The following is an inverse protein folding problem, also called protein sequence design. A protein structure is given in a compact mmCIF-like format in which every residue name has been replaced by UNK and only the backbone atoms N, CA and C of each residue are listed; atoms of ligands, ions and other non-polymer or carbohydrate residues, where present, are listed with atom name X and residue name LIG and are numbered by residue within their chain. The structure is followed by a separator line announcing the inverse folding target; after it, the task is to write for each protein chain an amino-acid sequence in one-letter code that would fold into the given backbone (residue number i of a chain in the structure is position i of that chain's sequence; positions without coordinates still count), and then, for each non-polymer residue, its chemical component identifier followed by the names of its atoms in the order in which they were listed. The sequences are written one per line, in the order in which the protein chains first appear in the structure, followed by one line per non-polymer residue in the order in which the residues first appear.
data_IF_688789359215
#
_entry.id   IF_688789359215
#
_cell.length_a   1.000
_cell.length_b   1.000
_cell.length_c   1.000
_cell.angle_alpha   90.00
_cell.angle_beta   90.00
_cell.angle_gamma   90.00
#
_symmetry.space_group_name_H-M   'P 1'
#
loop_
_entity.id
_entity.type
_entity.pdbx_description
1 polymer ?
#
# COMPACT_ATOMS: atom_id res chain seq x y z
N UNK A 1 28.97 23.50 -25.53
CA UNK A 1 27.76 24.37 -24.76
C UNK A 1 26.55 23.47 -24.44
N UNK A 2 26.28 23.06 -23.11
CA UNK A 2 25.01 22.37 -22.79
C UNK A 2 23.56 22.91 -23.20
N UNK A 3 22.89 22.59 -24.04
CA UNK A 3 21.56 22.60 -24.97
C UNK A 3 20.39 23.28 -23.62
N UNK A 4 20.29 23.90 -23.50
CA UNK A 4 19.23 24.64 -22.70
C UNK A 4 18.18 24.36 -22.64
N UNK A 5 17.40 23.98 -23.74
CA UNK A 5 16.25 23.01 -24.25
C UNK A 5 16.13 22.13 -23.52
N UNK A 6 16.83 21.34 -22.72
CA UNK A 6 16.56 20.17 -22.01
C UNK A 6 16.12 20.31 -20.47
N UNK A 7 16.41 21.71 -19.99
CA UNK A 7 16.38 21.59 -18.90
C UNK A 7 14.75 22.63 -18.41
N UNK A 8 13.89 22.91 -19.68
CA UNK A 8 12.58 23.50 -20.17
C UNK A 8 11.39 22.15 -19.52
N UNK A 9 11.65 21.31 -19.43
CA UNK A 9 10.81 20.42 -18.90
C UNK A 9 10.65 19.72 -17.78
N UNK A 10 10.74 21.24 -16.83
CA UNK A 10 9.94 20.39 -15.72
C UNK A 10 9.21 21.31 -15.26
N UNK A 11 8.51 22.40 -16.41
CA UNK A 11 7.39 23.48 -15.71
C UNK A 11 6.69 23.35 -16.70
N UNK A 12 7.10 22.60 -17.54
CA UNK A 12 5.84 22.93 -18.72
C UNK A 12 4.52 21.98 -18.54
N UNK A 13 3.10 22.65 -17.44
CA UNK A 13 2.07 22.23 -17.29
C UNK A 13 1.31 21.62 -18.39
N UNK A 14 1.37 20.13 -18.98
CA UNK A 14 0.84 19.44 -19.93
C UNK A 14 -0.74 19.89 -19.80
N UNK A 15 -1.24 19.76 -21.37
CA UNK A 15 -2.61 19.98 -21.37
C UNK A 15 -3.09 18.86 -20.38
N UNK A 16 -4.19 19.04 -19.93
CA UNK A 16 -5.15 18.47 -19.19
C UNK A 16 -6.26 17.66 -20.00
N UNK A 17 -5.83 16.22 -19.82
CA UNK A 17 -6.77 15.52 -20.60
C UNK A 17 -7.79 14.92 -19.62
N UNK A 18 -9.10 15.38 -20.04
CA UNK A 18 -10.38 15.08 -19.15
C UNK A 18 -10.76 13.31 -19.37
N UNK A 19 -10.10 13.08 -19.92
CA UNK A 19 -10.23 11.53 -19.61
C UNK A 19 -9.41 10.75 -18.87
N UNK A 20 -8.89 11.27 -18.62
CA UNK A 20 -7.72 10.60 -17.67
C UNK A 20 -7.35 11.47 -16.18
N UNK A 21 -7.97 12.48 -15.67
CA UNK A 21 -8.00 13.03 -14.77
C UNK A 21 -6.79 13.52 -14.17
N UNK A 22 -5.84 13.35 -14.50
CA UNK A 22 -4.33 14.36 -13.54
C UNK A 22 -3.45 13.04 -13.37
N UNK A 23 -3.38 12.28 -13.86
CA UNK A 23 -1.94 11.16 -13.29
C UNK A 23 -1.24 11.13 -14.57
N UNK A 24 -0.30 12.14 -14.72
CA UNK A 24 1.51 12.05 -15.13
C UNK A 24 2.27 10.95 -15.62
N UNK A 25 2.84 11.23 -17.04
CA UNK A 25 3.74 10.45 -18.02
C UNK A 25 4.90 10.23 -17.02
N UNK A 26 4.51 8.93 -17.14
CA UNK A 26 6.03 7.48 -16.66
C UNK A 26 5.80 6.15 -17.12
N UNK A 27 5.45 6.25 -18.57
CA UNK A 27 4.92 4.46 -18.66
C UNK A 27 5.02 4.55 -20.35
N UNK A 28 6.13 3.82 -20.57
CA UNK A 28 6.42 3.29 -22.02
C UNK A 28 5.53 1.91 -21.80
N UNK A 29 4.49 2.22 -22.41
CA UNK A 29 2.87 1.11 -22.54
C UNK A 29 3.03 0.17 -22.00
N UNK A 30 2.92 -0.32 -20.81
CA UNK A 30 3.23 -1.54 -19.75
C UNK A 30 1.73 -2.44 -20.19
N UNK A 31 0.47 -1.98 -20.99
CA UNK A 31 -0.63 -2.94 -20.94
C UNK A 31 -0.53 -4.47 -21.81
N UNK A 32 0.59 -4.52 -22.45
CA UNK A 32 0.91 -5.99 -23.13
C UNK A 32 1.84 -6.68 -22.02
N UNK A 33 2.49 -5.93 -20.96
CA UNK A 33 3.16 -6.69 -19.63
C UNK A 33 2.56 -6.88 -18.35
N UNK A 34 1.17 -5.70 -18.38
CA UNK A 34 0.30 -5.86 -17.10
C UNK A 34 -0.81 -6.56 -17.01
N UNK A 35 -0.90 -7.29 -15.58
CA UNK A 35 -2.51 -7.85 -15.79
C UNK A 35 -2.98 -6.96 -14.52
N UNK A 36 -3.64 -6.52 -14.25
CA UNK A 36 -4.26 -5.28 -13.76
C UNK A 36 -5.62 -6.42 -13.01
N UNK A 37 -6.04 -7.13 -11.78
CA UNK A 37 -6.78 -7.20 -10.96
C UNK A 37 -7.56 -6.29 -10.11
N UNK A 38 -8.54 -5.96 -9.75
CA UNK A 38 -9.01 -6.00 -8.48
C UNK A 38 -9.57 -6.85 -7.61
N UNK A 39 -9.18 -7.25 -6.19
CA UNK A 39 -10.33 -7.98 -5.71
C UNK A 39 -10.51 -8.34 -4.40
N UNK A 40 -11.74 -8.08 -3.78
CA UNK A 40 -12.56 -8.00 -2.63
C UNK A 40 -11.94 -9.42 -1.84
N UNK A 41 -10.14 -9.26 -1.23
CA UNK A 41 -10.10 -10.09 -0.67
C UNK A 41 -10.61 -10.63 0.54
N UNK A 42 -10.24 -11.97 0.66
CA UNK A 42 -10.86 -12.59 2.13
C UNK A 42 -9.48 -12.33 2.63
N UNK A 43 -9.19 -11.06 3.49
CA UNK A 43 -7.97 -10.90 4.87
C UNK A 43 -8.92 -11.53 5.58
N UNK A 44 -7.75 -12.19 6.63
CA UNK A 44 -7.69 -12.55 7.86
C UNK A 44 -7.76 -11.94 9.18
N UNK A 45 -8.58 -11.22 9.69
CA UNK A 45 -8.27 -10.55 10.82
C UNK A 45 -7.07 -11.37 11.71
N UNK A 46 -5.96 -10.69 12.42
CA UNK A 46 -4.99 -11.18 13.29
C UNK A 46 -5.30 -10.36 14.70
N UNK A 47 -4.83 -11.26 15.61
CA UNK A 47 -5.34 -10.65 17.08
C UNK A 47 -6.34 -9.63 17.63
N UNK A 48 -7.34 -10.46 17.47
CA UNK A 48 -8.68 -9.22 18.38
C UNK A 48 -9.04 -8.32 17.46
N UNK A 49 -8.66 -7.45 16.55
CA UNK A 49 -9.19 -6.70 15.74
C UNK A 49 -10.51 -6.97 15.32
N UNK A 50 -11.11 -5.55 15.16
CA UNK A 50 -12.30 -6.04 13.70
C UNK A 50 -11.85 -5.57 12.40
N UNK A 51 -12.59 -5.91 11.56
CA UNK A 51 -12.10 -5.73 9.81
C UNK A 51 -13.06 -5.88 9.50
N UNK A 52 -13.56 -3.93 8.70
CA UNK A 52 -14.72 -4.36 8.14
C UNK A 52 -14.30 -4.56 6.70
N UNK A 53 -14.71 -5.92 5.97
CA UNK A 53 -14.40 -6.64 4.75
C UNK A 53 -15.22 -5.99 3.49
N UNK A 54 -15.70 -4.89 3.32
CA UNK A 54 -16.70 -4.22 2.70
C UNK A 54 -15.97 -3.01 2.85
N UNK A 55 -14.91 -2.39 3.59
CA UNK A 55 -14.05 -1.25 3.28
C UNK A 55 -12.92 -1.80 2.94
N UNK A 56 -12.75 -3.20 2.61
CA UNK A 56 -11.39 -4.10 2.00
C UNK A 56 -10.93 -3.09 0.78
N UNK A 57 -10.11 -2.67 -0.35
CA UNK A 57 -9.90 -2.65 -1.60
C UNK A 57 -8.66 -3.05 -1.52
N UNK A 58 -8.17 -3.99 -2.60
CA UNK A 58 -6.73 -4.42 -3.02
C UNK A 58 -6.93 -4.46 -3.94
N UNK A 59 -5.90 -3.72 -4.99
CA UNK A 59 -5.22 -4.05 -6.14
C UNK A 59 -3.81 -4.37 -6.58
N UNK A 60 -3.93 -5.51 -7.75
CA UNK A 60 -2.77 -5.74 -8.14
C UNK A 60 -2.37 -5.72 -9.14
N UNK A 61 -0.89 -5.08 -9.46
CA UNK A 61 -0.43 -5.04 -10.57
C UNK A 61 0.60 -6.21 -10.75
N UNK A 62 0.57 -7.06 -11.82
CA UNK A 62 1.26 -8.34 -12.00
C UNK A 62 2.48 -7.60 -13.23
N UNK A 63 3.55 -7.98 -12.98
CA UNK A 63 4.39 -7.51 -13.97
C UNK A 63 5.29 -9.17 -14.55
N UNK A 64 6.30 -9.24 -15.00
CA UNK A 64 7.03 -10.27 -15.35
C UNK A 64 7.85 -10.95 -14.14
N UNK A 65 8.34 -10.29 -13.83
CA UNK A 65 9.60 -10.47 -12.50
C UNK A 65 9.08 -9.22 -11.20
N UNK A 66 7.51 -8.87 -10.94
CA UNK A 66 7.34 -8.11 -9.95
C UNK A 66 6.01 -7.83 -9.48
N UNK A 67 5.80 -8.16 -8.89
CA UNK A 67 4.13 -7.64 -8.49
C UNK A 67 3.89 -6.43 -7.29
N UNK A 68 3.55 -5.87 -7.16
CA UNK A 68 3.07 -4.14 -6.62
C UNK A 68 1.45 -4.81 -6.12
N UNK A 69 1.13 -4.35 -4.81
CA UNK A 69 -0.05 -4.52 -4.11
C UNK A 69 -0.92 -3.39 -3.90
N UNK A 70 -1.45 -2.79 -4.22
CA UNK A 70 -1.92 -1.83 -3.16
C UNK A 70 -2.82 -1.83 -2.05
N UNK A 71 -3.38 -1.88 -1.39
CA UNK A 71 -4.39 -2.11 -0.72
C UNK A 71 -4.79 -0.59 0.61
N UNK A 72 -6.24 -0.85 0.46
CA UNK A 72 -7.03 0.27 1.70
C UNK A 72 -7.17 -0.91 2.42
N UNK A 73 -7.52 -0.49 3.87
CA UNK A 73 -8.12 -1.24 5.02
C UNK A 73 -8.18 -0.76 6.02
N UNK A 74 -9.54 -0.90 6.65
CA UNK A 74 -10.14 -0.34 8.06
C UNK A 74 -9.77 -1.35 8.81
N UNK A 75 -9.12 -1.17 9.84
CA UNK A 75 -8.73 -2.07 11.17
C UNK A 75 -9.47 -1.46 12.33
N UNK A 76 -9.98 -1.92 12.94
CA UNK A 76 -10.72 -1.15 14.73
C UNK A 76 -10.10 -2.40 15.40
N UNK A 77 -9.85 -1.30 16.58
CA UNK A 77 -9.43 -2.09 18.05
C UNK A 77 -8.57 -2.39 18.19
N UNK A 78 -7.20 -2.15 17.19
CA UNK A 78 -5.86 -2.02 17.37
C UNK A 78 -5.71 -1.86 18.70
N UNK A 79 -5.01 -2.24 19.75
CA UNK A 79 -4.38 -2.62 20.64
C UNK A 79 -2.79 -2.87 20.71
N UNK A 80 -1.96 -1.91 21.05
CA UNK A 80 -1.02 -2.03 20.55
C UNK A 80 -0.26 -1.10 21.49
N UNK A 81 1.52 -1.60 22.43
CA UNK A 81 2.38 -0.40 23.29
C UNK A 81 2.87 0.37 21.97
N UNK A 82 3.33 1.74 22.51
CA UNK A 82 4.40 2.34 21.77
C UNK A 82 5.48 1.82 21.22
N UNK A 83 6.17 1.70 20.01
CA UNK A 83 7.10 0.80 19.47
C UNK A 83 7.22 -0.27 19.52
N UNK A 84 5.97 -1.04 19.81
CA UNK A 84 5.77 -2.57 19.30
C UNK A 84 5.47 -2.80 17.87
N UNK A 85 6.02 -3.96 17.64
CA UNK A 85 5.27 -4.31 16.64
C UNK A 85 3.99 -5.31 16.73
N UNK A 86 2.80 -5.27 16.20
CA UNK A 86 1.42 -6.23 16.66
C UNK A 86 1.08 -6.58 15.21
N UNK A 87 0.90 -8.26 14.98
CA UNK A 87 0.37 -8.36 13.83
C UNK A 87 -1.25 -8.26 13.64
N UNK A 88 -1.55 -7.95 12.81
CA UNK A 88 -3.35 -7.19 13.18
C UNK A 88 -3.50 -7.64 11.54
N UNK A 89 -3.68 -8.27 10.58
CA UNK A 89 -4.35 -9.26 9.66
C UNK A 89 -2.71 -9.95 8.49
N UNK A 90 -3.60 -10.33 7.85
CA UNK A 90 -2.73 -11.38 6.65
C UNK A 90 -3.85 -10.80 5.30
N UNK A 91 -2.69 -10.60 4.46
CA UNK A 91 -3.41 -11.01 3.21
C UNK A 91 -3.07 -12.39 2.56
N UNK A 92 -3.77 -12.55 1.62
CA UNK A 92 -3.69 -14.11 0.67
C UNK A 92 -2.04 -14.22 0.32
N UNK A 93 -1.22 -14.83 0.41
CA UNK A 93 0.07 -15.20 -0.27
C UNK A 93 -0.37 -15.13 -2.01
N UNK A 94 -1.05 -15.46 -2.62
CA UNK A 94 -1.96 -15.43 -3.72
C UNK A 94 -1.84 -14.13 -4.08
N UNK A 95 -1.58 -13.17 -3.57
CA UNK A 95 -1.58 -11.79 -3.83
C UNK A 95 -0.34 -11.13 -4.52
N UNK A 96 0.99 -11.95 -3.64
CA UNK A 96 2.40 -11.58 -4.05
C UNK A 96 2.96 -12.72 -5.25
N UNK A 97 1.99 -13.51 -5.83
CA UNK A 97 1.77 -14.06 -6.99
C UNK A 97 3.04 -15.36 -7.08
N UNK A 98 3.56 -15.49 -6.18
CA UNK A 98 4.42 -16.70 -5.86
C UNK A 98 5.72 -16.27 -5.51
N UNK A 99 6.60 -14.83 -5.45
CA UNK A 99 7.09 -13.98 -5.36
C UNK A 99 7.94 -14.17 -3.65
N UNK A 100 8.66 -15.17 -3.26
CA UNK A 100 9.97 -14.87 -2.03
C UNK A 100 10.22 -13.64 -1.49
N UNK A 101 10.02 -12.25 -2.15
CA UNK A 101 10.95 -11.20 -1.27
C UNK A 101 9.48 -10.15 -1.35
N UNK A 102 9.73 -9.64 -0.06
CA UNK A 102 8.23 -8.26 -0.11
C UNK A 102 9.17 -7.35 0.64
N UNK A 103 9.04 -5.73 -0.47
CA UNK A 103 9.43 -4.81 0.41
C UNK A 103 8.05 -3.85 0.26
N UNK A 104 8.48 -3.27 1.64
CA UNK A 104 7.04 -2.24 2.11
C UNK A 104 7.78 -1.07 1.71
N UNK A 105 6.71 -0.31 0.59
CA UNK A 105 6.61 0.97 1.24
C UNK A 105 5.36 1.57 2.20
N UNK A 106 5.92 1.61 3.03
CA UNK A 106 5.01 2.07 4.50
C UNK A 106 5.53 3.30 4.74
N UNK A 107 4.70 4.58 4.62
CA UNK A 107 5.00 5.87 4.89
C UNK A 107 4.34 5.95 6.47
N UNK A 108 4.83 7.01 7.05
CA UNK A 108 4.07 7.59 8.20
C UNK A 108 2.26 7.71 8.16
N UNK A 109 1.70 7.35 8.98
CA UNK A 109 -0.03 7.62 8.76
C UNK A 109 -0.41 7.98 9.91
N UNK A 110 -1.74 8.51 10.04
CA UNK A 110 -2.19 9.24 11.21
C UNK A 110 -3.34 8.78 11.10
N UNK A 111 -3.52 8.72 12.63
CA UNK A 111 -5.09 8.52 12.86
C UNK A 111 -5.48 9.78 13.04
N UNK A 112 -7.19 10.10 13.01
CA UNK A 112 -7.56 11.22 13.64
C UNK A 112 -7.23 11.72 14.56
N UNK A 113 -7.01 11.56 15.50
CA UNK A 113 -6.57 11.96 16.83
C UNK A 113 -4.56 12.27 16.84
N UNK A 114 -4.46 12.46 15.53
CA UNK A 114 -3.10 12.58 15.41
C UNK A 114 -1.96 11.52 15.80
N UNK A 115 -2.54 10.63 15.92
CA UNK A 115 -1.16 9.40 16.76
C UNK A 115 -0.84 8.90 15.48
N UNK A 116 1.01 8.45 14.97
CA UNK A 116 1.26 8.54 14.34
C UNK A 116 1.95 6.73 14.55
N UNK A 117 1.49 6.00 12.97
CA UNK A 117 1.89 4.66 13.15
C UNK A 117 2.76 4.22 11.72
N UNK A 118 3.46 3.44 11.55
CA UNK A 118 3.69 2.86 10.06
C UNK A 118 3.47 0.94 10.07
N UNK A 119 3.32 0.40 8.70
CA UNK A 119 3.03 -0.51 9.05
C UNK A 119 4.18 -1.81 8.55
N UNK A 120 4.35 -2.65 8.61
CA UNK A 120 5.75 -3.52 7.93
C UNK A 120 4.34 -4.89 7.55
N UNK A 121 5.04 -5.58 5.99
CA UNK A 121 4.12 -6.81 5.70
C UNK A 121 5.26 -8.02 5.55
N UNK A 122 5.47 -8.48 6.26
CA UNK A 122 6.08 -10.18 5.62
C UNK A 122 6.43 -10.68 4.92
N UNK A 123 7.01 -11.93 4.30
CA UNK A 123 6.40 -12.46 3.31
C UNK A 123 5.45 -12.91 3.25
N UNK A 124 5.09 -13.56 4.77
CA UNK A 124 4.03 -14.44 4.62
C UNK A 124 2.51 -13.96 4.21
N UNK A 125 2.55 -12.29 3.94
CA UNK A 125 1.45 -11.92 3.83
C UNK A 125 1.16 -11.22 4.90
N UNK A 126 1.73 -11.28 5.95
CA UNK A 126 1.32 -10.90 7.39
C UNK A 126 1.90 -9.46 7.69
N UNK A 127 0.12 -8.40 7.93
CA UNK A 127 0.66 -7.04 7.74
C UNK A 127 0.76 -6.47 9.66
N UNK A 128 1.92 -6.02 9.97
CA UNK A 128 1.91 -5.53 11.48
C UNK A 128 1.69 -4.09 11.81
N UNK A 129 1.56 -3.71 12.54
CA UNK A 129 0.93 -2.15 13.20
C UNK A 129 2.12 -1.54 14.23
N UNK A 130 2.53 -0.51 13.88
CA UNK A 130 4.02 -0.15 14.62
C UNK A 130 3.71 1.16 15.29
N UNK A 131 2.40 1.36 16.24
CA UNK A 131 2.68 3.10 16.86
C UNK A 131 3.99 3.77 17.18
N UNK A 132 4.16 4.75 16.62
CA UNK A 132 5.22 5.63 17.16
C UNK A 132 5.22 6.78 17.82
N UNK A 133 3.69 7.34 18.47
CA UNK A 133 3.48 8.53 18.97
C UNK A 133 3.00 8.24 20.60
N UNK A 134 2.45 7.02 20.81
CA UNK A 134 1.45 6.85 21.68
C UNK A 134 1.29 5.08 21.88
N UNK A 135 0.75 4.58 22.73
CA UNK A 135 -0.29 3.62 22.64
C UNK A 135 -1.01 4.01 22.36
N UNK A 136 -1.85 2.49 21.29
CA UNK A 136 -3.24 2.55 21.38
C UNK A 136 -3.76 1.60 22.09
N UNK A 137 -5.34 2.57 22.37
CA UNK A 137 -6.22 1.37 23.08
C UNK A 137 -7.63 1.61 22.60
N UNK A 138 -8.24 0.54 21.62
CA UNK A 138 -9.15 0.03 21.07
C UNK A 138 -8.57 1.45 19.85
N UNK A 139 -7.87 1.76 19.24
CA UNK A 139 -7.68 2.44 18.41
C UNK A 139 -8.24 1.79 16.89
N UNK A 140 -9.25 2.47 15.88
CA UNK A 140 -9.18 2.20 14.75
C UNK A 140 -8.40 3.16 14.10
N UNK A 141 -7.49 2.26 12.68
CA UNK A 141 -7.03 2.72 11.93
C UNK A 141 -7.25 2.10 10.49
N UNK A 142 -6.81 3.48 9.70
CA UNK A 142 -6.93 3.50 7.54
C UNK A 142 -5.94 3.14 7.68
N UNK A 143 -5.34 1.90 7.16
CA UNK A 143 -3.86 1.52 6.60
C UNK A 143 -4.13 1.61 4.59
N UNK A 144 -3.47 2.63 4.17
CA UNK A 144 -2.99 2.94 2.97
C UNK A 144 -1.76 2.52 3.01
N UNK A 145 -1.64 1.43 2.26
CA UNK A 145 -0.46 0.42 1.54
C UNK A 145 0.43 0.02 -0.02
N UNK A 146 1.75 0.45 -0.57
CA UNK A 146 2.08 -0.53 -1.22
C UNK A 146 2.89 -1.86 -0.70
N UNK A 147 2.94 -2.59 -1.76
CA UNK A 147 3.53 -3.65 -1.28
C UNK A 147 4.53 -3.99 -2.89
N UNK A 148 6.30 -4.66 -2.73
CA UNK A 148 6.22 -4.72 -4.17
C UNK A 148 6.71 -5.88 -3.79
N UNK A 149 6.57 -6.96 -4.07
CA UNK A 149 6.83 -8.76 -4.22
C UNK A 149 7.78 -9.04 -5.67
N UNK A 150 8.54 -9.78 -5.77
CA UNK A 150 9.62 -9.62 -6.26
C UNK A 150 10.87 -10.97 -6.00
N UNK A 151 11.79 -11.63 -6.71
CA UNK A 151 12.77 -12.61 -6.37
C UNK A 151 14.25 -12.54 -6.29
#
# INVERSE_FOLDING_TARGET
MSDYSKLKLAHGELPWDPKYNGLVDAVSDLSEQYQGSESTANVTPLSGVTIDQSAIKIRKLKFKDVTVVFFNIYIGKVNAKQWQSVPVLSIPASFLDGHSKVENYSSYQHTDDAKEFTYDCNANGTINIFPRTANFENQDLYVLGTLMAYD
#
